data_IF_443909265659
#
_entry.id   IF_443909265659
#
_cell.length_a   1.000
_cell.length_b   1.000
_cell.length_c   1.000
_cell.angle_alpha   90.00
_cell.angle_beta   90.00
_cell.angle_gamma   90.00
#
_symmetry.space_group_name_H-M   'P 1'
#
loop_
_entity.id
_entity.type
_entity.pdbx_description
1 polymer ?
#
# COMPACT_ATOMS: atom_id res chain seq x y z
N UNK A 1 -78.46 46.72 13.89
CA UNK A 1 -79.47 46.07 13.86
C UNK A 1 -78.14 44.96 13.13
N UNK A 2 -78.41 43.51 14.19
CA UNK A 2 -78.05 42.41 13.90
C UNK A 2 -76.73 41.90 12.63
N UNK A 3 -75.72 42.11 13.03
CA UNK A 3 -74.64 40.58 12.39
C UNK A 3 -75.69 39.58 11.72
N UNK A 4 -75.25 38.62 11.10
CA UNK A 4 -74.07 37.86 11.23
C UNK A 4 -73.20 36.87 10.24
N UNK A 5 -72.53 36.16 10.03
CA UNK A 5 -71.89 35.38 9.19
C UNK A 5 -70.22 35.03 9.34
N UNK A 6 -70.07 34.09 10.15
CA UNK A 6 -68.52 33.55 10.14
C UNK A 6 -67.82 32.74 9.20
N UNK A 7 -66.76 32.86 9.35
CA UNK A 7 -66.03 32.09 8.30
C UNK A 7 -64.75 31.31 8.74
N UNK A 8 -64.63 30.61 8.57
CA UNK A 8 -63.50 29.12 9.40
C UNK A 8 -62.42 29.95 8.44
N UNK A 9 -61.40 30.05 9.70
CA UNK A 9 -60.02 30.71 9.42
C UNK A 9 -59.14 29.14 9.30
N UNK A 10 -59.14 28.69 7.60
CA UNK A 10 -58.25 28.02 7.09
C UNK A 10 -56.79 28.14 7.35
N UNK A 11 -55.70 27.99 7.93
CA UNK A 11 -54.40 28.21 7.65
C UNK A 11 -54.02 27.71 6.50
N UNK A 12 -54.01 28.54 5.49
CA UNK A 12 -53.20 28.49 4.12
C UNK A 12 -51.59 27.90 4.31
N UNK A 13 -51.29 27.03 4.37
CA UNK A 13 -49.95 26.63 4.40
C UNK A 13 -49.23 27.62 2.92
N UNK A 14 -48.72 28.66 2.72
CA UNK A 14 -48.26 28.53 1.76
C UNK A 14 -46.97 28.01 1.18
N UNK A 15 -47.64 26.87 -0.04
CA UNK A 15 -46.67 26.49 -0.55
C UNK A 15 -46.59 27.07 -1.82
N UNK A 16 -45.01 27.95 -1.22
CA UNK A 16 -44.18 28.70 -2.66
C UNK A 16 -44.50 28.25 -4.21
N UNK A 17 -45.94 28.10 -4.70
CA UNK A 17 -45.80 28.17 -6.04
C UNK A 17 -44.47 28.30 -6.89
N UNK A 18 -43.98 27.06 -7.22
CA UNK A 18 -42.57 27.51 -7.63
C UNK A 18 -43.05 28.25 -9.10
N UNK A 19 -42.74 29.62 -9.55
CA UNK A 19 -43.42 30.09 -10.86
C UNK A 19 -41.75 29.62 -11.90
N UNK A 20 -41.90 28.81 -12.68
CA UNK A 20 -40.67 28.17 -13.52
C UNK A 20 -39.96 29.37 -13.98
N UNK A 21 -41.04 30.35 -14.80
CA UNK A 21 -40.10 31.23 -15.33
C UNK A 21 -39.28 32.67 -14.29
N UNK A 22 -39.83 32.66 -13.18
CA UNK A 22 -39.14 33.35 -12.30
C UNK A 22 -37.60 32.70 -11.94
N UNK A 23 -37.68 31.68 -11.88
CA UNK A 23 -36.38 30.81 -11.12
C UNK A 23 -35.69 30.99 -12.33
N UNK A 24 -36.22 30.19 -13.54
CA UNK A 24 -35.40 30.69 -14.91
C UNK A 24 -34.34 31.89 -14.68
N UNK A 25 -35.14 32.99 -14.42
CA UNK A 25 -34.24 34.53 -14.12
C UNK A 25 -33.75 34.38 -13.00
N UNK A 26 -33.85 34.22 -12.18
CA UNK A 26 -32.84 34.04 -11.03
C UNK A 26 -31.45 33.14 -11.45
N UNK A 27 -31.94 32.07 -11.70
CA UNK A 27 -30.68 31.64 -11.91
C UNK A 27 -30.28 32.19 -13.11
N UNK A 28 -30.77 33.16 -14.72
CA UNK A 28 -29.67 33.61 -15.22
C UNK A 28 -28.96 34.95 -14.70
N UNK A 29 -29.37 35.16 -13.83
CA UNK A 29 -28.82 37.09 -13.54
C UNK A 29 -28.16 36.02 -12.58
N UNK A 30 -27.92 34.90 -11.31
CA UNK A 30 -26.76 34.67 -10.80
C UNK A 30 -25.52 33.85 -11.21
N UNK A 31 -26.34 33.39 -11.98
CA UNK A 31 -25.53 32.33 -12.87
C UNK A 31 -24.39 33.36 -13.92
N UNK A 32 -24.77 35.04 -14.28
CA UNK A 32 -24.10 35.66 -14.66
C UNK A 32 -23.31 36.71 -13.76
N UNK A 33 -23.69 36.80 -13.15
CA UNK A 33 -22.87 37.68 -11.86
C UNK A 33 -21.54 36.79 -11.07
N UNK A 34 -21.78 35.48 -10.82
CA UNK A 34 -21.35 34.61 -10.84
C UNK A 34 -19.72 34.19 -11.94
N UNK A 35 -20.38 34.04 -13.33
CA UNK A 35 -19.37 34.10 -13.85
C UNK A 35 -18.83 35.28 -13.83
N UNK A 36 -19.27 36.21 -14.00
CA UNK A 36 -18.07 37.34 -14.38
C UNK A 36 -17.19 37.90 -12.97
N UNK A 37 -18.05 37.25 -11.73
CA UNK A 37 -17.44 37.26 -10.89
C UNK A 37 -15.37 36.17 -10.70
N UNK A 38 -16.21 35.18 -11.05
CA UNK A 38 -15.16 34.26 -11.45
C UNK A 38 -14.09 34.64 -12.47
N UNK A 39 -14.57 35.09 -13.57
CA UNK A 39 -13.80 35.41 -15.09
C UNK A 39 -12.49 36.10 -14.18
N UNK A 40 -13.66 37.33 -13.23
CA UNK A 40 -12.68 38.43 -13.38
C UNK A 40 -11.25 38.22 -12.54
N UNK A 41 -11.88 37.37 -11.11
CA UNK A 41 -10.76 37.07 -9.76
C UNK A 41 -9.71 35.93 -10.10
N UNK A 42 -10.50 34.91 -11.36
CA UNK A 42 -9.32 33.61 -11.74
C UNK A 42 -8.63 33.87 -13.02
N UNK A 43 -8.77 35.22 -13.33
CA UNK A 43 -7.77 35.70 -14.14
C UNK A 43 -7.82 34.13 -15.59
N UNK A 44 -8.32 33.31 -15.87
CA UNK A 44 -8.80 32.88 -16.91
C UNK A 44 -8.50 33.05 -18.50
N UNK A 45 -8.97 34.59 -18.46
CA UNK A 45 -9.03 35.14 -19.69
C UNK A 45 -7.18 35.83 -19.73
N UNK A 46 -6.74 36.30 -18.64
CA UNK A 46 -5.49 36.01 -18.59
C UNK A 46 -4.37 35.03 -19.07
N UNK A 47 -4.77 33.80 -18.72
CA UNK A 47 -3.82 32.83 -19.12
C UNK A 47 -4.17 32.00 -20.11
N UNK A 48 -5.28 32.21 -20.94
CA UNK A 48 -5.73 31.89 -21.99
C UNK A 48 -4.53 32.67 -23.18
N UNK A 49 -4.54 33.74 -22.97
CA UNK A 49 -3.77 34.94 -23.36
C UNK A 49 -2.22 34.42 -23.46
N UNK A 50 -1.91 33.96 -22.28
CA UNK A 50 -0.44 33.82 -21.48
C UNK A 50 -0.46 32.50 -22.80
N UNK A 51 -0.92 31.49 -22.65
CA UNK A 51 -0.83 30.16 -23.28
C UNK A 51 -0.65 30.63 -25.00
N UNK A 52 -1.32 31.30 -25.88
CA UNK A 52 -1.30 32.07 -26.89
C UNK A 52 0.19 32.55 -27.17
N UNK A 53 0.23 33.62 -25.86
CA UNK A 53 1.66 34.58 -26.42
C UNK A 53 2.93 33.77 -26.54
N UNK A 54 2.69 32.31 -25.38
CA UNK A 54 3.84 31.20 -25.53
C UNK A 54 3.43 30.16 -26.46
N UNK A 55 2.72 30.35 -27.36
CA UNK A 55 2.38 29.36 -28.32
C UNK A 55 3.63 29.01 -29.07
N UNK A 56 4.39 29.59 -29.81
CA UNK A 56 5.31 29.30 -30.67
C UNK A 56 6.92 28.95 -29.78
N UNK A 57 6.81 29.09 -28.48
CA UNK A 57 7.47 28.11 -28.33
C UNK A 57 7.46 27.05 -27.00
N UNK A 58 6.22 26.22 -27.53
CA UNK A 58 5.60 25.25 -26.89
C UNK A 58 5.39 24.16 -27.96
N UNK A 59 5.67 22.77 -27.96
CA UNK A 59 5.63 21.71 -29.14
C UNK A 59 4.52 20.87 -28.67
N UNK A 60 3.28 21.46 -29.57
CA UNK A 60 1.76 20.93 -29.34
C UNK A 60 2.13 19.53 -29.96
N UNK A 61 2.38 18.33 -29.39
CA UNK A 61 2.25 16.91 -29.87
C UNK A 61 0.85 16.14 -30.04
N UNK A 62 0.49 15.65 -31.01
CA UNK A 62 -0.64 14.87 -30.98
C UNK A 62 -0.45 13.56 -30.13
N UNK A 63 -1.21 12.95 -29.60
CA UNK A 63 -0.60 11.96 -28.62
C UNK A 63 -2.02 10.94 -29.25
N UNK A 64 -1.22 9.56 -29.73
CA UNK A 64 -1.80 8.35 -30.45
C UNK A 64 -2.08 7.38 -29.18
N UNK A 65 -3.31 7.66 -28.79
CA UNK A 65 -3.78 6.64 -27.76
C UNK A 65 -3.63 5.30 -27.56
N UNK A 66 -3.32 4.36 -28.97
CA UNK A 66 -2.79 3.03 -28.84
C UNK A 66 -1.84 2.79 -29.02
N UNK A 67 -0.75 3.68 -30.00
CA UNK A 67 0.50 3.62 -29.54
C UNK A 67 0.79 3.56 -27.92
N UNK A 68 -0.02 4.65 -27.42
CA UNK A 68 0.51 4.72 -25.75
C UNK A 68 -0.07 3.59 -24.77
N UNK A 69 -0.71 2.67 -25.13
CA UNK A 69 -1.64 1.86 -24.70
C UNK A 69 -0.72 0.27 -25.22
N UNK A 70 -0.60 0.21 -26.38
CA UNK A 70 0.50 -0.34 -26.81
C UNK A 70 2.13 -0.36 -25.71
N UNK A 71 2.98 0.51 -26.05
CA UNK A 71 3.95 1.05 -24.71
C UNK A 71 3.83 0.76 -23.60
N UNK A 72 2.67 0.71 -23.05
CA UNK A 72 2.13 0.82 -21.79
C UNK A 72 2.04 -0.80 -21.41
N UNK A 73 1.55 -1.46 -22.66
CA UNK A 73 1.74 -3.26 -22.12
C UNK A 73 2.48 -3.66 -22.28
N UNK A 74 3.81 -3.59 -23.11
CA UNK A 74 4.75 -3.64 -23.35
C UNK A 74 6.13 -3.51 -21.83
N UNK A 75 5.78 -2.20 -21.37
CA UNK A 75 6.53 -1.64 -20.06
C UNK A 75 5.71 -2.33 -18.97
N UNK A 76 4.96 -2.59 -19.14
CA UNK A 76 4.17 -3.96 -17.98
C UNK A 76 4.46 -4.94 -18.22
N UNK A 77 4.43 -5.74 -19.48
CA UNK A 77 5.06 -7.45 -19.26
C UNK A 77 6.31 -7.55 -19.11
N UNK A 78 7.18 -6.17 -19.19
CA UNK A 78 8.74 -6.60 -18.80
C UNK A 78 9.13 -5.87 -17.63
N UNK A 79 8.33 -5.33 -16.73
CA UNK A 79 7.90 -5.38 -15.35
C UNK A 79 7.40 -6.26 -14.94
N UNK A 80 6.35 -7.30 -15.09
CA UNK A 80 5.98 -8.35 -14.52
C UNK A 80 7.07 -9.35 -14.80
N UNK A 81 7.18 -9.55 -16.16
CA UNK A 81 8.51 -10.76 -16.20
C UNK A 81 9.58 -10.61 -15.64
N UNK A 82 10.33 -9.40 -14.61
CA UNK A 82 11.72 -8.92 -14.04
C UNK A 82 10.98 -10.04 -12.41
N UNK A 83 9.28 -9.22 -12.15
CA UNK A 83 8.84 -10.12 -11.02
C UNK A 83 8.68 -11.68 -10.56
N UNK A 84 8.21 -11.83 -11.79
CA UNK A 84 8.18 -13.34 -11.95
C UNK A 84 9.89 -14.47 -12.16
N UNK A 85 10.82 -13.38 -12.66
CA UNK A 85 12.48 -14.32 -12.68
C UNK A 85 12.76 -14.02 -11.00
N UNK A 86 12.57 -12.81 -10.53
CA UNK A 86 12.51 -12.91 -8.82
C UNK A 86 11.80 -14.05 -7.93
N UNK A 87 10.51 -14.12 -8.30
CA UNK A 87 10.13 -15.53 -7.51
C UNK A 87 10.86 -16.95 -8.17
N UNK A 88 11.05 -17.09 -9.24
CA UNK A 88 11.38 -18.25 -9.69
C UNK A 88 12.51 -18.42 -9.24
N UNK A 89 13.47 -17.36 -8.98
CA UNK A 89 14.88 -17.60 -7.86
C UNK A 89 15.08 -17.63 -6.72
N UNK A 90 13.75 -17.35 -6.03
CA UNK A 90 13.26 -17.79 -5.01
C UNK A 90 12.86 -19.26 -4.72
N UNK A 91 12.02 -19.41 -5.99
CA UNK A 91 11.16 -20.92 -5.25
C UNK A 91 12.51 -21.47 -5.73
N UNK A 92 13.47 -21.57 -6.38
CA UNK A 92 14.56 -22.11 -6.95
C UNK A 92 15.35 -22.76 -5.67
N UNK A 93 15.47 -21.50 -4.84
CA UNK A 93 16.98 -21.09 -3.74
C UNK A 93 15.85 -21.73 -2.63
N UNK A 94 14.90 -21.81 -2.59
CA UNK A 94 13.64 -22.38 -1.18
C UNK A 94 13.95 -24.31 -1.24
N UNK A 95 13.41 -24.55 -2.58
CA UNK A 95 13.62 -25.68 -2.82
C UNK A 95 15.13 -26.33 -2.33
N UNK A 96 16.10 -26.01 -2.81
CA UNK A 96 17.25 -26.32 -2.72
C UNK A 96 18.03 -26.30 -1.12
N UNK A 97 17.52 -25.52 -0.42
CA UNK A 97 17.67 -25.24 1.13
C UNK A 97 16.78 -26.28 2.16
N UNK A 98 15.70 -26.45 1.24
CA UNK A 98 14.76 -27.75 1.77
C UNK A 98 15.34 -29.26 1.73
N UNK A 99 15.83 -29.43 0.04
CA UNK A 99 16.58 -30.55 0.00
C UNK A 99 17.61 -30.89 0.71
N UNK A 100 18.40 -29.86 0.97
CA UNK A 100 20.00 -29.64 1.73
C UNK A 100 19.90 -30.03 3.20
N UNK A 101 18.47 -29.80 3.35
CA UNK A 101 17.92 -29.24 5.35
C UNK A 101 18.13 -30.76 6.03
N UNK A 102 18.45 -30.88 6.72
CA UNK A 102 18.15 -32.15 7.45
C UNK A 102 17.23 -31.96 9.22
N UNK A 103 16.47 -32.30 9.43
CA UNK A 103 15.84 -31.90 10.97
C UNK A 103 16.37 -32.17 11.76
N UNK A 104 16.34 -31.56 12.42
CA UNK A 104 16.88 -31.47 13.64
C UNK A 104 15.95 -30.88 15.46
N UNK A 105 15.76 -31.88 16.13
CA UNK A 105 14.39 -31.53 17.31
C UNK A 105 15.84 -31.21 18.45
N UNK A 106 16.95 -30.94 18.62
CA UNK A 106 17.73 -30.27 19.47
C UNK A 106 18.44 -29.10 19.23
N UNK A 107 17.74 -28.43 17.54
CA UNK A 107 18.84 -27.25 17.30
C UNK A 107 18.16 -26.31 18.26
N UNK A 108 19.39 -24.87 18.71
CA UNK A 108 19.08 -23.97 19.36
C UNK A 108 19.39 -22.83 18.05
N UNK A 109 18.59 -22.23 17.43
CA UNK A 109 18.83 -21.42 16.77
C UNK A 109 18.28 -19.72 16.68
N UNK A 110 18.99 -18.77 17.04
CA UNK A 110 18.79 -17.25 17.60
C UNK A 110 18.52 -16.76 15.84
N UNK A 111 17.07 -16.17 16.30
CA UNK A 111 16.72 -15.14 14.51
C UNK A 111 15.90 -13.91 15.21
N UNK A 112 15.84 -12.97 14.20
CA UNK A 112 15.23 -11.91 14.12
C UNK A 112 13.52 -11.87 13.96
N UNK A 113 12.72 -11.73 15.47
CA UNK A 113 11.84 -11.72 15.19
C UNK A 113 11.10 -10.65 15.17
N UNK A 114 9.93 -10.39 14.18
CA UNK A 114 9.56 -8.66 13.67
C UNK A 114 8.69 -8.26 14.57
N UNK A 115 8.34 -9.11 15.59
CA UNK A 115 7.76 -8.19 17.02
C UNK A 115 8.40 -7.36 18.04
N UNK A 116 9.77 -8.29 18.49
CA UNK A 116 10.16 -8.19 19.14
C UNK A 116 11.98 -7.57 19.09
N UNK A 117 12.16 -7.24 18.03
CA UNK A 117 13.14 -6.32 17.39
C UNK A 117 13.29 -5.00 18.02
N UNK A 118 14.95 -5.20 19.00
CA UNK A 118 14.65 -3.52 19.93
C UNK A 118 13.55 -3.59 21.08
N UNK A 119 13.40 -4.90 21.40
CA UNK A 119 12.79 -4.49 22.99
C UNK A 119 13.70 -4.97 23.96
N UNK A 120 13.39 -4.26 24.77
CA UNK A 120 14.23 -3.85 25.99
C UNK A 120 14.01 -4.24 27.46
N UNK A 121 14.17 -5.57 28.29
CA UNK A 121 14.16 -5.74 29.19
C UNK A 121 13.98 -4.10 30.46
N UNK A 122 13.46 -4.47 31.25
CA UNK A 122 13.22 -3.39 32.37
C UNK A 122 15.13 -3.57 33.23
N UNK A 123 15.96 -4.00 32.82
CA UNK A 123 17.14 -3.62 33.08
C UNK A 123 18.61 -3.15 31.90
N UNK A 124 17.49 -2.97 30.75
CA UNK A 124 18.31 -2.34 29.59
C UNK A 124 18.63 -3.42 28.79
N UNK A 125 18.40 -4.85 28.98
CA UNK A 125 18.93 -5.33 28.11
C UNK A 125 18.11 -5.86 27.30
N UNK A 126 18.24 -6.65 25.76
CA UNK A 126 17.40 -7.10 24.70
C UNK A 126 16.74 -8.08 25.21
N UNK A 127 15.77 -8.48 24.93
CA UNK A 127 14.88 -9.66 25.18
C UNK A 127 15.03 -10.84 23.92
N UNK A 128 15.11 -12.23 24.71
CA UNK A 128 15.16 -13.03 23.87
C UNK A 128 14.97 -13.04 22.75
N UNK A 129 15.48 -13.11 21.30
CA UNK A 129 15.01 -12.88 20.00
C UNK A 129 14.93 -11.66 19.99
N UNK A 130 15.01 -10.37 20.69
CA UNK A 130 15.09 -8.92 20.60
C UNK A 130 15.80 -8.14 20.41
N UNK A 131 16.99 -9.06 19.12
CA UNK A 131 18.66 -8.42 19.20
C UNK A 131 18.69 -7.15 18.19
N UNK A 132 19.87 -6.82 18.56
CA UNK A 132 20.22 -4.99 18.03
C UNK A 132 19.42 -5.40 16.74
N UNK A 133 18.85 -4.69 15.88
CA UNK A 133 18.43 -4.68 14.73
C UNK A 133 18.71 -3.66 14.17
N UNK A 134 19.48 -2.83 13.43
CA UNK A 134 19.88 -1.90 12.64
C UNK A 134 19.14 -0.96 11.58
N UNK A 135 17.92 -0.26 11.65
CA UNK A 135 16.92 -0.07 10.92
C UNK A 135 17.27 2.11 10.31
N UNK A 136 16.98 1.65 8.86
CA UNK A 136 17.18 2.84 8.54
C UNK A 136 15.74 3.29 7.72
N UNK A 137 15.70 4.91 7.71
CA UNK A 137 14.37 5.17 6.79
C UNK A 137 14.70 5.48 5.35
N UNK A 138 13.91 4.36 4.74
CA UNK A 138 14.30 4.22 3.23
C UNK A 138 12.85 5.30 2.38
N UNK A 139 13.19 5.72 1.65
CA UNK A 139 12.22 6.54 0.62
C UNK A 139 11.54 5.38 0.13
N UNK A 140 12.21 4.69 -0.51
CA UNK A 140 11.69 3.13 -1.37
C UNK A 140 9.82 2.54 -0.88
N UNK A 141 10.68 2.62 0.62
CA UNK A 141 9.54 1.92 1.57
C UNK A 141 8.73 3.13 2.20
N UNK A 142 8.48 4.08 1.81
CA UNK A 142 7.34 5.21 2.47
C UNK A 142 8.20 5.90 3.54
N UNK A 143 9.47 5.92 3.47
CA UNK A 143 10.30 6.28 4.36
C UNK A 143 9.84 5.18 6.05
N UNK A 144 9.49 4.26 5.99
CA UNK A 144 9.60 3.46 6.94
C UNK A 144 10.74 2.99 7.20
N UNK A 145 11.18 2.64 8.77
CA UNK A 145 12.24 2.09 9.03
C UNK A 145 12.48 0.59 8.58
N UNK A 146 13.93 0.20 7.66
CA UNK A 146 14.23 -0.65 7.56
C UNK A 146 15.06 -1.30 7.16
N UNK A 147 15.58 -3.00 7.15
CA UNK A 147 17.02 -3.31 6.78
C UNK A 147 17.08 -3.96 5.51
N UNK A 148 17.85 -3.15 4.78
CA UNK A 148 17.93 -3.82 4.02
C UNK A 148 19.15 -4.84 3.19
N UNK A 149 20.01 -5.05 4.30
CA UNK A 149 21.25 -6.10 4.54
C UNK A 149 20.26 -7.60 5.08
N UNK A 150 19.54 -7.59 6.08
CA UNK A 150 18.75 -8.50 6.67
C UNK A 150 17.44 -8.81 6.67
N UNK A 151 16.87 -9.71 6.59
CA UNK A 151 15.54 -10.38 6.39
C UNK A 151 14.73 -10.42 8.19
N UNK A 152 13.95 -10.47 8.56
CA UNK A 152 12.94 -10.99 9.61
C UNK A 152 11.83 -11.84 9.48
N UNK A 153 11.75 -12.54 10.48
CA UNK A 153 10.51 -13.80 11.05
C UNK A 153 9.60 -13.28 11.83
N UNK A 154 8.21 -13.57 10.99
CA UNK A 154 7.25 -13.02 11.62
C UNK A 154 5.93 -14.16 12.25
N UNK A 155 6.01 -14.82 13.31
CA UNK A 155 5.32 -15.59 13.84
C UNK A 155 3.86 -14.72 14.13
N UNK A 156 2.87 -15.81 14.23
CA UNK A 156 1.49 -15.44 14.83
C UNK A 156 1.27 -15.66 16.32
N UNK A 157 0.85 -15.13 17.01
CA UNK A 157 0.79 -15.56 18.40
C UNK A 157 0.30 -16.57 18.80
N UNK A 158 -0.29 -17.19 18.06
CA UNK A 158 -1.03 -19.09 18.68
C UNK A 158 0.35 -19.90 18.25
N UNK A 159 1.67 -19.19 17.84
CA UNK A 159 2.94 -20.02 17.76
C UNK A 159 3.86 -20.26 18.36
N UNK A 160 4.67 -21.12 19.03
CA UNK A 160 5.41 -21.00 19.74
C UNK A 160 7.20 -20.77 19.36
N UNK A 161 7.52 -19.63 20.06
CA UNK A 161 9.28 -19.28 18.92
C UNK A 161 10.23 -20.06 19.02
N UNK A 162 10.16 -21.10 19.57
CA UNK A 162 11.41 -22.33 20.06
C UNK A 162 10.59 -23.76 19.56
N UNK A 163 9.26 -23.42 18.90
CA UNK A 163 9.04 -24.81 18.65
C UNK A 163 10.20 -25.26 17.62
N UNK A 164 10.56 -26.92 17.75
CA UNK A 164 11.24 -27.32 16.78
C UNK A 164 11.46 -27.51 15.21
N UNK A 165 10.03 -27.56 15.07
CA UNK A 165 9.46 -27.27 13.44
C UNK A 165 9.45 -26.27 12.93
N UNK A 166 9.42 -24.95 14.01
CA UNK A 166 9.86 -23.49 13.89
C UNK A 166 11.47 -23.54 13.66
N UNK A 167 12.09 -23.52 14.45
CA UNK A 167 13.27 -23.50 14.11
C UNK A 167 14.21 -24.27 13.06
N UNK A 168 13.85 -25.32 12.83
CA UNK A 168 13.93 -26.02 11.23
C UNK A 168 13.80 -24.79 10.10
N UNK A 169 12.54 -24.61 9.96
CA UNK A 169 12.03 -23.90 8.67
C UNK A 169 12.89 -22.45 8.70
N UNK A 170 13.03 -21.85 9.91
CA UNK A 170 13.64 -20.58 10.50
C UNK A 170 14.72 -20.74 9.34
N UNK A 171 15.83 -21.58 10.33
CA UNK A 171 17.36 -21.94 10.23
C UNK A 171 17.65 -22.04 8.23
N UNK A 172 16.41 -22.94 7.65
CA UNK A 172 16.62 -23.35 6.06
C UNK A 172 16.16 -22.16 5.51
N UNK A 173 15.43 -21.22 6.03
CA UNK A 173 15.23 -19.95 5.42
C UNK A 173 15.87 -18.90 5.30
N UNK A 174 17.16 -19.05 6.28
CA UNK A 174 18.36 -18.42 6.24
C UNK A 174 19.22 -18.15 4.90
N UNK A 175 18.86 -19.42 3.96
CA UNK A 175 19.39 -19.56 2.88
C UNK A 175 18.83 -18.48 1.51
N UNK A 176 17.84 -17.85 2.08
CA UNK A 176 17.30 -16.85 1.21
C UNK A 176 17.50 -15.71 1.51
N UNK A 177 17.99 -15.18 2.43
CA UNK A 177 18.68 -13.97 2.62
C UNK A 177 19.45 -13.25 1.79
N UNK A 178 20.89 -14.18 1.43
CA UNK A 178 21.22 -13.65 -0.29
C UNK A 178 20.44 -13.41 -1.28
N UNK A 179 19.52 -14.44 -1.95
CA UNK A 179 18.63 -14.22 -2.70
C UNK A 179 17.25 -13.02 -2.60
N UNK A 180 17.32 -12.60 -1.02
CA UNK A 180 16.13 -11.33 -1.23
C UNK A 180 17.09 -10.21 -1.86
N UNK A 181 18.70 -10.32 -1.18
CA UNK A 181 19.06 -9.34 -1.47
C UNK A 181 19.40 -9.27 -2.93
N UNK A 182 19.89 -10.10 -3.38
CA UNK A 182 20.27 -10.06 -4.92
C UNK A 182 19.30 -9.53 -5.60
N UNK A 183 17.70 -10.15 -5.34
CA UNK A 183 16.83 -9.41 -6.73
C UNK A 183 16.22 -8.05 -5.95
N UNK A 184 16.99 -7.40 -4.90
CA UNK A 184 16.74 -6.37 -4.94
C UNK A 184 17.42 -5.23 -5.69
N UNK A 185 18.60 -5.86 -5.81
CA UNK A 185 20.15 -5.16 -6.04
C UNK A 185 19.63 -5.34 -7.95
N UNK A 186 18.92 -6.48 -8.14
CA UNK A 186 18.61 -7.01 -9.91
C UNK A 186 17.12 -5.73 -10.38
N UNK A 187 16.32 -5.28 -9.47
CA UNK A 187 15.17 -4.86 -9.54
C UNK A 187 14.57 -4.16 -8.48
N UNK A 188 15.39 -2.68 -8.60
CA UNK A 188 15.15 -1.66 -7.10
C UNK A 188 13.67 -0.98 -7.00
N UNK A 189 12.51 -1.26 -7.73
CA UNK A 189 11.29 -1.25 -7.62
C UNK A 189 10.61 -2.18 -7.06
N UNK A 190 11.04 -3.39 -6.94
CA UNK A 190 10.45 -4.56 -5.94
C UNK A 190 10.38 -3.79 -4.74
N UNK A 191 9.25 -4.18 -4.41
CA UNK A 191 8.84 -3.77 -2.70
C UNK A 191 8.98 -5.00 -1.54
N UNK A 192 8.32 -5.36 -1.51
CA UNK A 192 8.47 -6.58 -0.18
C UNK A 192 8.45 -8.03 -1.02
N UNK A 193 9.01 -8.65 -0.14
CA UNK A 193 9.63 -10.55 -0.62
C UNK A 193 9.07 -10.90 0.77
N UNK A 194 8.24 -12.00 0.35
CA UNK A 194 8.06 -12.80 1.69
C UNK A 194 8.18 -14.43 1.29
N UNK A 195 8.70 -15.18 2.42
CA UNK A 195 8.12 -16.17 2.21
C UNK A 195 7.77 -17.29 3.21
N UNK A 196 6.54 -17.71 2.55
CA UNK A 196 5.57 -18.19 3.73
C UNK A 196 5.92 -19.81 3.71
N UNK A 197 5.71 -20.29 4.95
CA UNK A 197 6.26 -21.56 5.31
C UNK A 197 4.99 -22.33 5.95
N UNK A 198 4.91 -23.41 5.22
CA UNK A 198 3.40 -25.02 5.54
C UNK A 198 3.44 -25.02 7.12
N UNK A 199 4.08 -24.39 8.06
CA UNK A 199 4.75 -24.61 9.27
C UNK A 199 3.68 -23.06 10.34
N UNK A 200 3.60 -22.22 9.09
CA UNK A 200 3.39 -21.14 9.27
C UNK A 200 3.70 -19.95 10.42
N UNK A 201 5.07 -19.81 9.71
CA UNK A 201 5.59 -18.29 10.11
C UNK A 201 6.11 -17.73 9.04
N UNK A 202 6.67 -16.30 8.52
CA UNK A 202 6.84 -15.90 7.54
C UNK A 202 8.05 -15.02 7.49
N UNK A 203 8.89 -15.19 6.90
CA UNK A 203 10.47 -14.58 6.33
C UNK A 203 10.17 -13.10 5.67
N UNK A 204 10.06 -12.04 6.03
CA UNK A 204 9.85 -10.78 5.27
C UNK A 204 11.22 -9.58 5.11
N UNK A 205 11.44 -9.47 4.05
CA UNK A 205 12.82 -8.47 3.52
C UNK A 205 11.67 -7.62 2.85
N UNK A 206 12.68 -6.40 3.06
CA UNK A 206 13.79 -6.07 4.06
C UNK A 206 12.79 -6.08 5.17
N UNK A 207 13.80 -6.40 6.27
CA UNK A 207 13.23 -6.49 7.84
C UNK A 207 12.93 -5.26 7.76
N UNK A 208 11.54 -5.53 8.68
CA UNK A 208 10.82 -4.17 9.47
C UNK A 208 10.35 -4.29 10.79
N UNK A 209 10.48 -3.49 11.24
CA UNK A 209 9.90 -3.56 12.67
C UNK A 209 8.38 -3.02 12.79
N UNK A 210 7.90 -4.29 13.15
CA UNK A 210 6.12 -4.53 12.60
C UNK A 210 5.21 -3.74 13.75
N UNK A 211 5.88 -3.51 15.41
CA UNK A 211 5.48 -3.09 16.28
C UNK A 211 4.44 -3.95 16.81
N UNK A 212 3.71 -3.97 18.13
CA UNK A 212 3.10 -4.78 18.65
C UNK A 212 1.75 -4.90 18.59
N UNK A 213 1.00 -5.86 18.41
CA UNK A 213 -0.60 -6.63 18.41
C UNK A 213 -1.22 -5.92 17.05
N UNK A 214 -1.05 -5.03 16.68
CA UNK A 214 -2.12 -4.38 15.17
C UNK A 214 -1.73 -5.50 14.00
N UNK A 215 -0.78 -5.99 13.80
CA UNK A 215 -0.55 -6.44 12.87
C UNK A 215 -0.48 -8.23 13.12
N UNK A 216 -1.01 -9.04 14.54
CA UNK A 216 -0.53 -10.25 14.34
C UNK A 216 -1.67 -11.00 13.91
N UNK A 217 -2.90 -10.43 13.01
CA UNK A 217 -3.91 -11.38 12.33
C UNK A 217 -3.39 -12.56 10.90
N UNK A 218 -1.97 -11.84 10.55
CA UNK A 218 -1.45 -12.37 9.56
C UNK A 218 -0.34 -13.85 9.70
N UNK A 219 -1.74 -14.87 9.35
CA UNK A 219 -1.44 -15.75 9.19
C UNK A 219 -1.09 -16.58 7.90
N UNK A 220 0.41 -17.27 7.24
CA UNK A 220 0.49 -17.65 6.02
C UNK A 220 -0.84 -18.22 5.51
N UNK A 221 -1.35 -18.85 5.79
CA UNK A 221 -2.47 -20.14 5.52
C UNK A 221 -4.08 -18.85 5.64
N UNK A 222 -3.97 -17.53 6.03
CA UNK A 222 -5.12 -17.25 5.87
C UNK A 222 -4.98 -15.73 4.94
N UNK A 223 -4.26 -16.00 4.15
CA UNK A 223 -3.67 -15.34 2.86
C UNK A 223 -4.26 -15.55 1.92
N UNK A 224 -4.86 -15.05 1.20
CA UNK A 224 -5.60 -15.19 -0.29
C UNK A 224 -4.70 -15.14 -1.13
N UNK A 225 -3.32 -14.85 -1.30
CA UNK A 225 -2.24 -15.33 -2.06
C UNK A 225 -1.54 -16.77 -1.88
N UNK A 226 -1.63 -17.07 -0.63
CA UNK A 226 -1.11 -18.22 0.23
C UNK A 226 -2.24 -19.49 -0.51
N UNK A 227 -3.27 -19.24 -0.70
CA UNK A 227 -4.41 -20.17 -1.11
C UNK A 227 -5.00 -20.13 -2.52
N UNK A 228 -3.83 -19.39 -3.35
CA UNK A 228 -4.22 -19.57 -4.82
C UNK A 228 -3.66 -20.82 -5.29
N UNK A 229 -4.23 -21.70 -5.86
CA UNK A 229 -4.06 -22.70 -6.43
C UNK A 229 -2.91 -23.34 -7.31
N UNK A 230 -1.75 -23.53 -6.93
CA UNK A 230 -0.36 -23.52 -8.00
C UNK A 230 -0.36 -24.31 -9.24
#
# INVERSE_FOLDING_TARGET
MRAPGGLCLCVRVHTLTFIPGRVKLWAETFGRGLYDTVTRYSGSLLLQKKYKDVESSLQIEEVDGLELVRKFSEDMENMLRRKVEAVKSLVEAAEEADLNHEFNASLVFDYYNSVLINEKDENGNYVELGAEFVLESNAHFSNLRVNTSISNVQLPTNVYNKDPDILNGVYMSEALNPVFVENFQRDPTLTWQYFGSATGFFRIYPGEDIGGISMIFWACSLEPWGLAPQ
#
